data_IF_662495499291
#
_entry.id   IF_662495499291
#
_cell.length_a   1.000
_cell.length_b   1.000
_cell.length_c   1.000
_cell.angle_alpha   90.00
_cell.angle_beta   90.00
_cell.angle_gamma   90.00
#
_symmetry.space_group_name_H-M   'P 1'
#
loop_
_entity.id
_entity.type
_entity.pdbx_description
1 polymer ?
#
# COMPACT_ATOMS: atom_id res chain seq x y z
N UNK A 1 16.20 -19.39 -15.25
CA UNK A 1 15.08 -19.96 -14.71
C UNK A 1 14.23 -20.19 -15.48
N UNK A 2 13.56 -21.83 -15.34
CA UNK A 2 12.96 -22.35 -16.54
C UNK A 2 10.93 -22.75 -15.94
N UNK A 3 10.11 -22.21 -15.82
CA UNK A 3 8.93 -22.42 -15.01
C UNK A 3 8.02 -22.78 -16.16
N UNK A 4 7.52 -24.18 -16.34
CA UNK A 4 6.35 -24.75 -17.37
C UNK A 4 6.54 -26.28 -17.38
N UNK A 5 5.29 -26.45 -17.37
CA UNK A 5 4.73 -27.99 -17.72
C UNK A 5 6.04 -28.80 -18.47
N UNK A 6 6.10 -29.80 -18.17
CA UNK A 6 6.95 -31.00 -19.17
C UNK A 6 6.87 -30.76 -20.23
N UNK A 7 6.09 -30.50 -20.95
CA UNK A 7 5.63 -30.52 -22.38
C UNK A 7 5.96 -29.36 -22.89
N UNK A 8 6.01 -28.20 -22.00
CA UNK A 8 6.34 -26.63 -22.61
C UNK A 8 7.54 -26.28 -22.03
N UNK A 9 8.58 -27.24 -21.53
CA UNK A 9 9.80 -26.55 -21.32
C UNK A 9 10.57 -26.87 -22.87
N UNK A 10 11.89 -25.58 -22.85
CA UNK A 10 12.28 -25.61 -24.66
C UNK A 10 13.15 -27.10 -24.13
N UNK A 11 13.74 -27.20 -25.68
CA UNK A 11 13.78 -29.15 -25.77
C UNK A 11 15.31 -29.49 -25.25
N UNK A 12 16.13 -28.28 -25.08
CA UNK A 12 17.48 -28.30 -24.42
C UNK A 12 17.31 -28.45 -22.91
N UNK A 13 16.25 -27.87 -22.34
CA UNK A 13 16.12 -27.95 -21.09
C UNK A 13 15.20 -29.28 -20.66
N UNK A 14 14.19 -29.70 -21.11
CA UNK A 14 13.25 -30.69 -21.54
C UNK A 14 14.29 -32.37 -21.71
N UNK A 15 15.69 -32.73 -22.22
CA UNK A 15 16.57 -33.46 -22.05
C UNK A 15 17.24 -33.66 -20.86
N UNK A 16 17.09 -32.78 -20.02
CA UNK A 16 18.36 -32.46 -19.08
C UNK A 16 17.31 -33.21 -17.50
N UNK A 17 16.09 -33.23 -18.02
CA UNK A 17 14.54 -33.81 -16.66
C UNK A 17 14.45 -35.45 -17.09
N UNK A 18 14.92 -36.07 -15.84
CA UNK A 18 15.02 -37.68 -16.06
C UNK A 18 13.14 -38.10 -16.73
N UNK A 19 13.10 -38.84 -17.43
CA UNK A 19 11.85 -39.89 -17.87
C UNK A 19 11.55 -40.70 -16.42
N UNK A 20 10.76 -39.84 -15.99
CA UNK A 20 9.98 -40.34 -14.96
C UNK A 20 8.48 -39.85 -15.16
N UNK A 21 7.59 -39.75 -14.59
CA UNK A 21 6.04 -39.30 -14.79
C UNK A 21 6.17 -38.43 -13.44
N UNK A 22 5.45 -37.40 -13.99
CA UNK A 22 5.47 -35.80 -13.12
C UNK A 22 4.21 -35.56 -12.93
N UNK A 23 3.53 -36.92 -12.92
CA UNK A 23 2.00 -36.58 -12.81
C UNK A 23 1.41 -36.34 -11.47
N UNK A 24 1.95 -36.54 -10.39
CA UNK A 24 1.74 -36.43 -8.87
C UNK A 24 2.78 -35.91 -8.08
N UNK A 25 3.87 -35.15 -9.29
CA UNK A 25 4.69 -34.30 -8.00
C UNK A 25 5.41 -33.73 -9.19
N UNK A 26 5.73 -32.29 -8.86
CA UNK A 26 6.38 -31.40 -9.14
C UNK A 26 7.92 -31.24 -9.24
N UNK A 27 8.75 -31.12 -9.82
CA UNK A 27 9.89 -31.22 -9.85
C UNK A 27 10.60 -29.92 -9.60
N UNK A 28 11.60 -29.47 -8.60
CA UNK A 28 12.45 -28.22 -8.42
C UNK A 28 13.95 -28.62 -8.99
N UNK A 29 14.28 -28.79 -9.78
CA UNK A 29 15.57 -28.85 -10.15
C UNK A 29 16.80 -27.98 -10.73
N UNK A 30 17.82 -28.29 -10.17
CA UNK A 30 19.26 -27.58 -10.74
C UNK A 30 19.43 -28.14 -11.95
N UNK A 31 19.84 -27.89 -13.11
CA UNK A 31 20.82 -28.49 -14.34
C UNK A 31 21.95 -27.60 -15.06
N UNK A 32 22.41 -28.18 -15.61
CA UNK A 32 23.85 -27.45 -16.53
C UNK A 32 22.93 -27.34 -18.03
N UNK A 33 23.12 -26.29 -18.43
CA UNK A 33 22.55 -26.13 -19.72
C UNK A 33 23.42 -25.36 -20.26
N UNK A 34 24.23 -26.04 -21.18
CA UNK A 34 25.42 -25.51 -21.86
C UNK A 34 26.85 -24.68 -21.29
N UNK A 35 27.40 -25.40 -19.92
CA UNK A 35 27.92 -24.35 -19.09
C UNK A 35 27.38 -23.49 -18.22
N UNK A 36 26.01 -23.10 -18.42
CA UNK A 36 25.06 -22.87 -17.28
C UNK A 36 24.21 -22.59 -16.41
N UNK A 37 23.99 -22.90 -15.03
CA UNK A 37 23.46 -23.22 -14.10
C UNK A 37 22.11 -22.81 -14.22
N UNK A 38 20.86 -23.93 -14.51
CA UNK A 38 19.78 -23.02 -14.66
C UNK A 38 18.97 -23.83 -13.66
N UNK A 39 18.07 -23.32 -13.04
CA UNK A 39 17.06 -23.90 -12.40
C UNK A 39 15.63 -24.24 -13.08
N UNK A 40 15.13 -25.46 -13.06
CA UNK A 40 14.29 -25.95 -14.13
C UNK A 40 12.98 -26.10 -13.31
N UNK A 41 11.94 -25.65 -12.94
CA UNK A 41 10.55 -26.27 -12.04
C UNK A 41 9.36 -26.69 -12.93
N UNK A 42 9.19 -27.99 -13.37
CA UNK A 42 8.39 -28.48 -13.69
C UNK A 42 7.48 -29.87 -13.19
N UNK A 43 6.37 -29.93 -13.89
CA UNK A 43 5.27 -30.73 -13.77
C UNK A 43 4.45 -31.31 -14.87
N UNK A 44 3.83 -32.37 -14.83
CA UNK A 44 2.96 -32.69 -16.16
C UNK A 44 1.31 -32.34 -15.06
N UNK A 45 1.19 -32.32 -13.97
CA UNK A 45 0.17 -31.27 -13.21
C UNK A 45 0.00 -30.06 -12.79
N UNK A 46 -0.70 -29.40 -13.59
CA UNK A 46 -0.37 -27.51 -13.49
C UNK A 46 -0.30 -26.96 -11.95
N UNK A 47 -1.31 -28.39 -10.70
CA UNK A 47 -1.38 -27.70 -9.86
C UNK A 47 -0.56 -27.66 -9.18
N UNK A 48 0.00 -29.20 -9.20
CA UNK A 48 1.81 -28.84 -8.19
C UNK A 48 2.84 -28.46 -8.95
N UNK A 49 2.91 -27.84 -10.74
CA UNK A 49 3.35 -26.51 -11.07
C UNK A 49 3.29 -25.55 -10.15
N UNK A 50 2.12 -24.85 -9.81
CA UNK A 50 1.60 -23.90 -8.95
C UNK A 50 2.19 -24.25 -7.69
N UNK A 51 2.00 -25.25 -7.26
CA UNK A 51 2.33 -25.65 -5.87
C UNK A 51 4.24 -25.62 -5.33
N UNK A 52 4.92 -25.66 -6.41
CA UNK A 52 6.40 -25.61 -6.55
C UNK A 52 6.63 -24.16 -6.89
N UNK A 53 5.70 -23.39 -7.63
CA UNK A 53 5.82 -22.14 -7.61
C UNK A 53 5.99 -21.40 -6.07
N UNK A 54 4.78 -21.78 -5.86
CA UNK A 54 4.79 -21.08 -4.03
C UNK A 54 6.00 -21.47 -3.22
N UNK A 55 6.44 -22.82 -3.61
CA UNK A 55 7.89 -23.08 -2.86
C UNK A 55 9.00 -22.19 -2.95
N UNK A 56 9.15 -21.93 -4.36
CA UNK A 56 10.38 -21.71 -5.26
C UNK A 56 10.24 -19.73 -4.07
N UNK A 57 8.81 -19.00 -4.60
CA UNK A 57 8.29 -17.74 -3.88
C UNK A 57 8.85 -17.65 -2.40
N UNK A 58 8.78 -18.45 -1.65
CA UNK A 58 9.39 -18.44 -0.38
C UNK A 58 10.70 -18.59 0.18
N UNK A 59 10.91 -17.63 0.63
CA UNK A 59 12.11 -17.78 1.05
C UNK A 59 12.89 -17.98 1.96
N UNK A 60 12.10 -18.47 3.10
CA UNK A 60 12.07 -19.12 4.13
C UNK A 60 12.12 -21.05 4.04
N UNK A 61 11.46 -21.22 3.58
CA UNK A 61 11.19 -22.37 2.52
C UNK A 61 12.88 -22.74 1.79
N UNK A 62 12.93 -22.15 0.80
CA UNK A 62 14.32 -21.92 0.29
C UNK A 62 15.14 -21.86 0.31
N UNK A 63 15.68 -20.97 1.89
CA UNK A 63 16.78 -20.88 2.08
C UNK A 63 16.51 -22.91 3.23
N UNK A 64 15.86 -23.27 3.59
CA UNK A 64 16.28 -24.68 3.63
C UNK A 64 16.51 -25.97 2.79
N UNK A 65 16.50 -25.30 1.60
CA UNK A 65 16.84 -25.82 0.15
C UNK A 65 18.89 -26.10 0.37
N UNK A 66 18.94 -27.47 0.10
CA UNK A 66 20.54 -27.73 0.19
C UNK A 66 20.60 -28.37 -0.90
N UNK A 67 19.95 -29.31 -1.32
CA UNK A 67 19.85 -30.38 -2.57
C UNK A 67 19.88 -29.39 -4.51
N UNK A 68 20.48 -30.34 -4.95
CA UNK A 68 20.13 -29.71 -6.45
C UNK A 68 18.93 -30.22 -7.18
N UNK A 69 17.78 -31.04 -6.11
CA UNK A 69 16.52 -30.97 -6.38
C UNK A 69 15.56 -31.84 -5.37
N UNK A 70 14.47 -30.75 -5.40
CA UNK A 70 13.25 -31.05 -4.66
C UNK A 70 12.29 -31.23 -5.33
N UNK A 71 11.59 -32.17 -4.80
CA UNK A 71 10.30 -32.94 -5.22
C UNK A 71 8.97 -32.19 -4.41
N UNK A 72 8.16 -31.86 -5.33
CA UNK A 72 6.58 -31.40 -4.59
C UNK A 72 5.59 -31.65 -4.97
N UNK A 73 4.76 -32.36 -3.80
CA UNK A 73 3.99 -33.56 -3.95
C UNK A 73 2.56 -32.66 -3.21
N UNK A 74 1.44 -33.13 -3.30
CA UNK A 74 0.12 -32.85 -2.49
C UNK A 74 -0.09 -32.60 -0.82
N UNK A 75 1.62 -33.51 -0.40
CA UNK A 75 1.29 -33.07 1.11
C UNK A 75 2.33 -32.07 1.22
N UNK A 76 3.59 -31.62 0.13
CA UNK A 76 4.29 -30.47 0.75
C UNK A 76 3.59 -29.25 0.95
N UNK A 77 4.13 -28.65 2.20
CA UNK A 77 3.51 -27.46 2.94
C UNK A 77 4.38 -26.32 2.08
N UNK A 78 3.78 -25.20 1.36
CA UNK A 78 4.32 -24.36 0.26
C UNK A 78 3.68 -23.08 1.14
N UNK A 79 2.20 -22.98 2.20
CA UNK A 79 1.90 -21.77 2.40
C UNK A 79 3.29 -21.00 3.00
N UNK A 80 2.92 -19.42 3.25
CA UNK A 80 3.62 -18.33 4.08
C UNK A 80 2.79 -17.93 5.00
N UNK A 81 3.03 -17.88 6.28
CA UNK A 81 2.17 -17.11 7.36
C UNK A 81 1.71 -15.87 6.59
N UNK A 82 0.15 -15.60 6.85
CA UNK A 82 -0.31 -14.43 6.80
C UNK A 82 0.59 -12.95 7.02
N UNK A 83 1.20 -11.83 6.57
CA UNK A 83 1.89 -11.13 7.10
C UNK A 83 0.97 -10.55 8.32
N UNK A 84 1.87 -9.95 8.76
CA UNK A 84 0.91 -9.49 10.14
C UNK A 84 0.59 -7.83 10.13
N UNK A 85 -0.79 -7.28 9.83
CA UNK A 85 -1.27 -6.00 10.11
C UNK A 85 -0.20 -5.16 11.10
N UNK A 86 -0.41 -5.46 12.46
CA UNK A 86 0.29 -5.21 13.15
C UNK A 86 1.61 -5.49 13.52
N UNK A 87 3.10 -4.30 13.25
CA UNK A 87 3.87 -4.83 13.21
C UNK A 87 4.90 -4.35 14.80
N UNK A 88 5.66 -5.05 15.00
CA UNK A 88 6.46 -4.75 16.25
C UNK A 88 7.87 -4.70 15.97
N UNK A 89 8.15 -3.45 16.08
CA UNK A 89 9.47 -2.84 15.21
C UNK A 89 10.72 -1.91 16.36
N UNK A 90 11.37 -3.08 16.59
CA UNK A 90 12.45 -2.30 17.69
C UNK A 90 13.15 -1.49 17.07
N UNK A 91 13.47 0.12 17.65
CA UNK A 91 13.72 1.20 16.72
C UNK A 91 15.40 0.87 17.15
N UNK A 92 16.14 0.29 17.70
CA UNK A 92 17.92 0.34 18.11
C UNK A 92 18.01 -1.28 18.40
N UNK A 93 18.66 -1.63 18.09
CA UNK A 93 19.50 -3.72 18.36
C UNK A 93 20.24 -3.28 19.57
N UNK A 94 20.96 -2.50 19.62
CA UNK A 94 22.04 -2.16 21.14
C UNK A 94 21.88 -0.94 22.33
N UNK A 95 20.91 0.08 21.86
CA UNK A 95 20.59 0.80 22.08
C UNK A 95 21.40 1.90 21.49
N UNK A 96 21.56 3.83 21.85
CA UNK A 96 21.71 4.51 20.88
C UNK A 96 22.24 5.55 22.15
N UNK A 97 23.54 5.80 22.10
CA UNK A 97 24.19 6.74 23.20
C UNK A 97 23.77 8.16 22.71
N UNK A 98 23.71 9.32 23.46
CA UNK A 98 23.30 10.77 22.51
C UNK A 98 24.30 11.60 23.60
N UNK A 99 25.36 12.38 23.19
CA UNK A 99 25.92 13.18 24.08
C UNK A 99 26.02 14.48 24.12
N UNK A 100 26.57 15.29 24.90
CA UNK A 100 26.42 16.84 24.98
C UNK A 100 25.21 17.26 25.07
N UNK A 101 25.36 18.83 25.82
CA UNK A 101 24.05 19.49 26.62
C UNK A 101 23.77 20.15 25.13
N UNK A 102 22.72 20.71 25.92
CA UNK A 102 21.33 21.09 25.31
C UNK A 102 20.52 20.22 24.15
N UNK A 103 19.89 20.52 22.97
CA UNK A 103 18.92 20.08 21.83
C UNK A 103 19.73 18.49 21.45
N UNK A 104 19.62 18.10 21.64
CA UNK A 104 20.48 16.87 21.28
C UNK A 104 19.03 15.69 20.71
N UNK A 105 19.42 15.23 19.22
CA UNK A 105 18.08 14.09 18.33
C UNK A 105 19.11 12.74 18.11
N UNK A 106 17.79 11.76 18.15
CA UNK A 106 18.64 10.54 17.38
C UNK A 106 17.26 10.17 16.68
N UNK A 107 17.14 9.81 15.29
CA UNK A 107 16.62 9.90 14.29
C UNK A 107 16.43 8.27 14.17
N UNK A 108 14.94 7.20 13.91
CA UNK A 108 14.88 6.10 13.66
C UNK A 108 13.72 6.21 12.29
N UNK A 109 14.02 5.63 11.12
CA UNK A 109 13.19 5.62 10.05
C UNK A 109 12.54 4.42 10.01
N UNK A 110 11.03 4.47 9.46
CA UNK A 110 10.17 3.54 9.76
C UNK A 110 9.92 3.56 8.39
N UNK A 111 9.98 2.26 7.63
CA UNK A 111 9.56 1.62 6.29
C UNK A 111 8.34 1.48 6.55
N UNK A 112 7.15 1.73 5.65
CA UNK A 112 5.62 1.80 5.60
C UNK A 112 5.60 1.99 4.28
N UNK A 113 4.66 0.78 3.80
CA UNK A 113 4.52 0.36 2.00
C UNK A 113 3.40 1.52 1.98
N UNK A 114 3.57 2.01 0.52
CA UNK A 114 2.78 2.82 0.27
C UNK A 114 1.74 2.94 -0.07
N UNK A 115 1.16 1.62 0.21
CA UNK A 115 -0.80 1.40 0.23
C UNK A 115 -1.30 1.60 1.12
N UNK A 116 -0.30 1.63 2.65
CA UNK A 116 -0.62 1.70 4.18
C UNK A 116 -0.58 3.24 4.64
N UNK A 117 -1.30 3.47 5.37
CA UNK A 117 -1.34 4.34 6.42
C UNK A 117 -0.98 3.88 7.83
N UNK A 118 -0.68 4.77 9.06
CA UNK A 118 -0.73 4.66 10.25
C UNK A 118 -2.25 4.33 10.48
N UNK A 119 -2.42 3.17 11.01
CA UNK A 119 -4.04 3.11 11.80
C UNK A 119 -3.82 3.71 13.17
N UNK A 120 -4.96 3.67 13.90
CA UNK A 120 -5.47 4.38 15.37
C UNK A 120 -4.54 3.20 16.19
N UNK A 121 -4.36 3.67 17.77
CA UNK A 121 -3.48 3.20 18.60
C UNK A 121 -2.10 2.62 18.11
N UNK A 122 -1.54 3.19 17.27
CA UNK A 122 -0.28 2.78 17.21
C UNK A 122 0.56 3.97 18.78
N UNK A 123 1.61 2.62 19.15
CA UNK A 123 2.47 3.50 19.95
C UNK A 123 3.72 2.81 20.31
N UNK A 124 4.57 3.76 21.03
CA UNK A 124 5.45 4.04 21.03
C UNK A 124 5.98 3.78 23.03
N UNK A 125 6.78 3.18 22.74
CA UNK A 125 7.04 2.73 24.33
C UNK A 125 9.32 3.09 24.05
N UNK A 126 8.99 4.75 24.22
CA UNK A 126 10.66 4.68 24.53
C UNK A 126 11.50 4.71 25.83
N UNK A 127 12.55 3.75 25.56
CA UNK A 127 13.11 3.19 27.06
C UNK A 127 14.47 4.07 27.30
N UNK A 128 14.86 4.64 28.11
CA UNK A 128 16.53 5.75 28.32
C UNK A 128 16.93 5.89 29.50
N UNK A 129 18.03 5.88 29.55
CA UNK A 129 18.51 6.81 31.09
C UNK A 129 19.27 7.63 30.78
N UNK A 130 19.58 8.57 31.43
CA UNK A 130 20.62 10.14 31.49
C UNK A 130 21.22 10.34 32.37
N UNK A 131 22.71 11.58 32.49
CA UNK A 131 23.11 11.73 33.33
C UNK A 131 22.66 12.32 34.47
N UNK A 132 23.00 12.22 35.76
CA UNK A 132 22.07 12.52 36.88
C UNK A 132 22.58 14.15 37.26
N UNK A 133 24.04 14.70 36.46
CA UNK A 133 24.29 16.19 36.70
C UNK A 133 23.63 17.25 35.87
N UNK A 134 22.42 17.04 35.55
CA UNK A 134 21.48 17.63 34.66
C UNK A 134 20.61 18.61 35.63
N UNK A 135 20.52 19.31 34.69
CA UNK A 135 19.26 20.71 35.45
C UNK A 135 17.98 19.97 35.00
N UNK A 136 17.46 19.51 35.99
CA UNK A 136 16.01 18.34 35.89
C UNK A 136 15.06 19.83 36.05
N UNK A 137 15.44 20.66 36.31
CA UNK A 137 13.86 21.86 36.32
C UNK A 137 13.68 22.46 34.26
N UNK A 138 15.01 22.09 33.85
CA UNK A 138 15.18 22.75 32.21
C UNK A 138 15.33 21.59 31.39
N UNK A 139 15.72 20.73 31.72
CA UNK A 139 15.74 19.02 31.53
C UNK A 139 14.51 18.07 30.45
N UNK A 140 14.44 17.77 29.71
CA UNK A 140 13.32 17.07 29.15
C UNK A 140 13.30 16.22 27.42
N UNK A 141 12.62 14.89 27.77
CA UNK A 141 12.77 14.24 26.15
C UNK A 141 11.52 14.53 26.00
N UNK A 142 11.50 15.11 24.69
CA UNK A 142 10.90 15.16 23.40
C UNK A 142 10.60 13.99 22.44
N UNK A 143 9.55 13.54 21.82
CA UNK A 143 9.66 12.74 20.68
C UNK A 143 8.74 13.48 19.58
N UNK A 144 9.23 13.20 18.32
CA UNK A 144 8.73 14.23 17.23
C UNK A 144 8.40 12.96 16.44
N UNK A 145 7.37 12.85 15.39
CA UNK A 145 7.03 12.36 14.21
C UNK A 145 6.99 13.15 13.05
N UNK A 146 7.72 13.12 11.88
CA UNK A 146 8.56 13.72 10.87
C UNK A 146 8.45 15.07 11.24
N UNK A 147 9.08 15.32 12.31
CA UNK A 147 9.44 16.90 12.77
C UNK A 147 8.49 18.13 13.41
N UNK A 148 7.61 16.84 13.42
CA UNK A 148 6.22 17.31 14.77
C UNK A 148 6.09 16.51 16.24
N UNK A 149 6.33 17.21 17.36
CA UNK A 149 6.24 17.02 18.73
C UNK A 149 4.90 16.26 18.61
N UNK A 150 5.09 15.09 19.40
CA UNK A 150 3.70 14.39 19.86
C UNK A 150 3.77 13.77 21.01
N UNK A 151 4.63 14.24 21.96
CA UNK A 151 4.41 14.29 23.33
C UNK A 151 5.96 14.71 23.77
N UNK A 152 5.68 14.78 25.10
CA UNK A 152 7.17 15.26 25.66
C UNK A 152 7.19 14.30 27.30
N UNK A 153 8.32 14.72 28.20
CA UNK A 153 8.32 14.06 29.33
C UNK A 153 9.44 15.04 30.58
N UNK A 154 9.55 15.78 31.48
CA UNK A 154 10.54 15.95 32.12
C UNK A 154 11.33 15.20 32.72
N UNK A 155 12.68 15.16 32.43
CA UNK A 155 13.60 14.68 33.56
C UNK A 155 13.55 14.65 34.67
N UNK A 156 13.72 13.74 35.20
CA UNK A 156 14.05 13.67 37.15
C UNK A 156 14.89 12.66 37.32
N UNK A 157 16.04 13.15 38.56
CA UNK A 157 16.94 12.62 39.09
C UNK A 157 16.51 10.88 39.60
N UNK A 158 14.97 10.37 40.10
CA UNK A 158 14.76 9.39 40.68
C UNK A 158 14.61 8.35 39.72
N UNK A 159 14.47 8.98 38.37
CA UNK A 159 14.65 8.03 37.57
C UNK A 159 15.35 7.94 36.32
N UNK A 160 16.99 8.41 36.42
CA UNK A 160 17.66 8.84 35.54
C UNK A 160 18.56 7.40 35.39
N UNK A 161 18.38 6.22 36.13
CA UNK A 161 19.01 5.43 35.66
C UNK A 161 17.82 4.55 35.27
N UNK A 162 17.09 4.55 34.73
CA UNK A 162 15.81 3.89 34.01
C UNK A 162 14.24 4.92 34.16
N UNK A 163 14.48 4.67 32.46
CA UNK A 163 12.99 6.30 32.64
C UNK A 163 12.46 5.64 31.52
N UNK A 164 11.43 5.66 31.53
CA UNK A 164 10.36 5.44 29.99
C UNK A 164 9.09 6.58 30.10
N UNK A 165 9.13 6.79 28.32
CA UNK A 165 7.75 7.82 27.91
C UNK A 165 6.43 6.89 26.51
N UNK A 166 5.78 6.38 27.27
CA UNK A 166 4.50 5.83 26.48
C UNK A 166 3.98 6.80 25.94
N UNK A 167 4.02 6.45 24.41
CA UNK A 167 3.07 7.91 23.49
C UNK A 167 2.53 7.08 22.51
N UNK A 168 0.76 7.56 22.15
CA UNK A 168 0.15 6.97 21.28
C UNK A 168 0.37 7.71 19.66
N UNK A 169 0.60 7.81 18.62
CA UNK A 169 0.66 8.47 17.33
C UNK A 169 -0.68 9.06 17.14
N UNK A 170 -0.56 10.24 17.63
CA UNK A 170 -1.91 10.69 17.11
C UNK A 170 -2.54 10.63 15.78
N UNK A 171 -3.91 10.51 15.10
CA UNK A 171 -4.83 10.04 14.16
C UNK A 171 -4.37 11.12 12.79
N UNK A 172 -4.44 12.66 13.46
CA UNK A 172 -4.23 13.24 12.49
C UNK A 172 -2.66 13.95 12.10
N UNK A 173 -1.96 13.18 12.00
CA UNK A 173 -0.98 13.20 11.32
C UNK A 173 -0.69 12.80 9.93
N UNK A 174 -1.69 12.06 9.23
CA UNK A 174 -1.94 11.12 8.14
C UNK A 174 -0.49 10.80 7.38
N UNK A 175 -0.14 9.80 8.41
CA UNK A 175 1.49 9.15 8.12
C UNK A 175 1.16 8.37 7.01
N UNK A 176 1.89 8.57 6.19
CA UNK A 176 1.94 7.86 4.76
C UNK A 176 3.25 7.33 4.06
N UNK A 177 3.37 6.24 3.74
CA UNK A 177 4.96 6.02 3.50
C UNK A 177 5.90 6.25 4.53
N UNK A 178 6.80 6.02 4.13
CA UNK A 178 8.35 5.85 5.38
C UNK A 178 8.15 7.23 6.08
N UNK A 179 8.02 7.17 7.54
CA UNK A 179 8.51 7.68 8.58
C UNK A 179 9.69 8.19 9.36
N UNK A 180 9.91 9.57 9.84
CA UNK A 180 10.54 9.38 10.97
C UNK A 180 10.21 9.53 12.46
N UNK A 181 10.73 9.03 13.56
CA UNK A 181 10.00 9.29 14.89
C UNK A 181 11.98 9.55 15.14
N UNK A 182 11.35 10.81 15.97
CA UNK A 182 13.02 11.43 16.80
C UNK A 182 12.46 11.40 18.04
N UNK A 183 13.63 10.73 19.05
CA UNK A 183 13.90 11.30 20.40
C UNK A 183 14.53 12.31 20.39
N UNK A 184 13.67 13.41 21.08
CA UNK A 184 15.17 14.79 21.46
C UNK A 184 15.54 14.77 22.87
N UNK A 185 16.45 15.28 22.87
CA UNK A 185 16.94 15.39 24.59
C UNK A 185 16.92 16.66 24.50
N UNK A 186 16.59 17.60 25.50
CA UNK A 186 17.15 19.06 25.98
C UNK A 186 18.10 18.63 27.09
N UNK A 187 19.35 18.79 27.17
CA UNK A 187 20.43 18.08 28.29
C UNK A 187 21.01 19.36 28.70
N UNK A 188 20.00 19.85 30.09
CA UNK A 188 20.97 21.37 30.68
C UNK A 188 21.62 20.70 31.58
N UNK A 189 22.53 21.46 32.16
CA UNK A 189 23.41 21.71 33.19
C UNK A 189 23.36 22.88 33.87
N UNK A 190 23.38 22.19 35.20
CA UNK A 190 23.44 23.66 36.53
C UNK A 190 24.68 24.36 36.42
N UNK A 191 24.47 25.07 36.11
CA UNK A 191 25.61 26.67 35.95
C UNK A 191 26.75 26.43 34.41
N UNK A 192 26.07 26.24 33.19
CA UNK A 192 26.25 26.00 32.17
C UNK A 192 27.94 27.11 31.56
N UNK A 193 26.96 28.57 32.12
CA UNK A 193 27.86 29.76 31.77
C UNK A 193 29.71 29.30 31.95
N UNK A 194 29.86 28.47 32.18
CA UNK A 194 31.88 28.19 32.56
C UNK A 194 32.17 27.68 32.55
N UNK A 195 31.29 26.23 31.98
CA UNK A 195 32.11 25.14 32.13
C UNK A 195 32.24 25.27 30.18
N UNK A 196 34.16 24.46 30.43
CA UNK A 196 35.05 24.01 28.92
C UNK A 196 33.53 22.51 28.39
N UNK A 197 33.29 22.80 26.79
CA UNK A 197 32.27 21.68 26.80
C UNK A 197 33.45 20.30 27.14
N UNK A 198 32.66 19.95 27.67
CA UNK A 198 32.88 18.07 27.50
C UNK A 198 32.35 16.70 26.53
N UNK A 199 33.33 16.41 25.66
CA UNK A 199 32.70 15.46 25.08
C UNK A 199 32.14 14.55 25.30
N UNK A 200 31.73 14.16 26.38
CA UNK A 200 31.21 12.82 26.64
C UNK A 200 30.43 13.03 27.65
N UNK A 201 29.88 14.59 28.31
CA UNK A 201 28.75 14.72 29.39
C UNK A 201 28.04 16.04 28.89
N UNK A 202 26.71 16.38 29.18
CA UNK A 202 25.94 15.17 29.96
C UNK A 202 26.07 14.16 28.31
N UNK A 203 25.05 13.20 29.14
CA UNK A 203 24.69 12.24 28.09
C UNK A 203 23.00 11.29 28.47
N UNK A 204 22.85 10.72 27.05
CA UNK A 204 21.29 10.51 27.35
C UNK A 204 21.65 8.92 26.80
N UNK A 205 21.12 7.84 26.93
CA UNK A 205 21.31 6.05 26.46
C UNK A 205 19.93 5.98 26.09
N UNK A 206 19.37 5.78 24.67
CA UNK A 206 17.97 4.95 24.65
C UNK A 206 18.46 3.36 24.34
N UNK A 207 17.59 2.74 25.61
CA UNK A 207 17.98 1.09 25.78
C UNK A 207 17.28 0.90 24.58
N UNK A 208 17.96 -0.77 23.80
CA UNK A 208 17.44 -1.76 22.86
C UNK A 208 15.69 -1.81 22.90
N UNK A 209 15.05 -2.05 24.12
CA UNK A 209 14.07 -2.66 24.71
C UNK A 209 12.66 -0.65 24.07
N UNK A 210 13.15 -0.24 23.46
CA UNK A 210 12.38 1.36 22.59
C UNK A 210 11.45 0.17 21.65
N UNK A 211 10.28 0.19 21.82
CA UNK A 211 9.56 -0.20 20.50
C UNK A 211 8.52 0.44 20.37
N UNK A 212 8.10 0.69 18.69
CA UNK A 212 7.17 1.11 17.67
C UNK A 212 6.30 -0.33 17.89
N UNK A 213 5.11 0.03 18.65
CA UNK A 213 3.87 -0.97 18.18
C UNK A 213 3.16 -0.23 16.97
N UNK A 214 3.07 -0.29 15.77
CA UNK A 214 2.75 -0.02 14.47
C UNK A 214 1.36 -0.61 13.98
N UNK A 215 0.02 -0.17 13.97
CA UNK A 215 -0.78 -0.74 13.62
C UNK A 215 -0.91 0.17 12.10
N UNK A 216 -1.52 -0.26 10.98
CA UNK A 216 -1.76 0.25 9.94
C UNK A 216 -2.69 -0.79 8.99
N UNK A 217 -3.67 0.83 8.38
CA UNK A 217 -4.53 0.36 7.60
C UNK A 217 -4.30 0.80 6.02
N UNK A 218 -5.26 -0.27 5.08
CA UNK A 218 -5.31 0.05 4.14
C UNK A 218 -5.72 1.46 3.35
N UNK A 219 -4.89 1.98 2.36
CA UNK A 219 -5.66 3.41 1.76
C UNK A 219 -6.04 2.93 -0.07
N UNK A 220 -7.52 2.79 0.71
CA UNK A 220 -8.30 2.31 -0.51
C UNK A 220 -8.85 3.36 -1.80
N UNK A 221 -8.16 4.00 -2.07
CA UNK A 221 -8.39 5.12 -3.13
C UNK A 221 -7.42 4.51 -4.13
N UNK A 222 -8.07 4.50 -5.31
CA UNK A 222 -7.93 4.06 -6.41
C UNK A 222 -6.66 5.04 -7.12
N UNK A 223 -5.43 5.20 -6.52
CA UNK A 223 -4.68 6.29 -6.55
C UNK A 223 -2.90 5.20 -7.13
N UNK A 224 -2.26 5.77 -8.42
CA UNK A 224 -0.72 5.18 -7.75
C UNK A 224 -0.08 5.62 -6.66
N UNK A 225 -0.37 6.70 -6.81
CA UNK A 225 0.06 7.02 -4.89
C UNK A 225 0.09 6.28 -4.02
N UNK A 226 -1.08 4.67 -4.14
CA UNK A 226 -1.74 3.81 -3.13
C UNK A 226 -1.32 2.82 -3.47
N UNK A 227 -0.28 2.70 -5.16
CA UNK A 227 0.02 1.43 -5.47
C UNK A 227 1.28 0.47 -4.47
N UNK A 228 0.91 -0.70 -4.40
CA UNK A 228 -0.21 -1.80 -5.66
C UNK A 228 -1.38 -2.02 -4.87
N UNK A 229 -2.22 -1.18 -4.29
CA UNK A 229 -3.73 -0.99 -3.98
C UNK A 229 -4.33 -1.18 -4.97
N UNK A 230 -5.25 -1.56 -6.01
CA UNK A 230 -6.06 -2.85 -4.91
C UNK A 230 -5.61 -4.21 -5.44
N UNK A 231 -4.40 -4.57 -6.18
CA UNK A 231 -3.97 -5.83 -6.75
C UNK A 231 -3.31 -6.27 -5.66
N UNK A 232 -2.86 -6.05 -4.46
CA UNK A 232 -2.15 -6.23 -3.43
C UNK A 232 -2.90 -5.56 -1.82
N UNK A 233 -3.21 -6.58 -1.05
CA UNK A 233 -3.80 -6.28 -0.16
C UNK A 233 -3.11 -6.83 1.15
N UNK A 234 -2.70 -6.33 2.31
CA UNK A 234 -1.89 -6.87 3.34
C UNK A 234 -0.20 -7.83 2.74
N UNK A 235 -0.17 -7.20 1.53
CA UNK A 235 0.91 -8.23 1.30
C UNK A 235 0.78 -9.26 0.47
N UNK A 236 -0.80 -9.41 0.17
CA UNK A 236 -1.05 -10.88 -0.46
C UNK A 236 -1.92 -10.47 -1.52
N UNK A 237 -1.98 -10.97 -2.80
CA UNK A 237 -2.72 -10.87 -4.29
C UNK A 237 -4.43 -11.04 -4.05
N UNK A 238 -4.60 -9.71 -4.23
CA UNK A 238 -6.28 -9.53 -4.03
C UNK A 238 -7.19 -9.95 -4.92
N UNK A 239 -7.43 -11.46 -5.00
CA UNK A 239 -8.43 -12.13 -6.52
C UNK A 239 -8.06 -10.88 -7.65
N UNK A 240 -6.74 -11.05 -8.11
CA UNK A 240 -5.92 -10.61 -9.32
C UNK A 240 -6.42 -11.29 -10.62
N UNK A 241 -7.31 -10.44 -11.87
CA UNK A 241 -7.60 -11.16 -12.97
C UNK A 241 -6.54 -10.07 -13.72
N UNK A 242 -5.96 -10.65 -14.72
CA UNK A 242 -5.20 -10.30 -15.56
C UNK A 242 -5.61 -10.96 -17.12
N UNK A 243 -6.45 -9.86 -18.07
CA UNK A 243 -6.63 -9.84 -18.94
C UNK A 243 -5.65 -9.55 -20.20
N UNK A 244 -4.98 -10.61 -21.04
CA UNK A 244 -4.63 -10.20 -22.07
C UNK A 244 -4.81 -9.94 -23.16
N UNK A 245 -4.70 -9.63 -24.07
CA UNK A 245 -4.80 -9.02 -25.42
C UNK A 245 -4.54 -10.47 -26.57
N UNK A 246 -5.99 -10.51 -27.54
CA UNK A 246 -5.66 -11.67 -28.23
C UNK A 246 -4.48 -12.42 -29.03
N UNK A 247 -3.54 -11.37 -29.60
CA UNK A 247 -2.24 -11.20 -30.47
C UNK A 247 -0.88 -11.04 -29.15
N UNK A 248 -0.17 -12.27 -29.11
CA UNK A 248 0.63 -12.21 -27.40
C UNK A 248 2.54 -12.05 -28.33
N UNK A 249 2.83 -10.52 -28.59
CA UNK A 249 4.22 -10.78 -28.84
C UNK A 249 4.88 -10.49 -27.61
N UNK A 250 6.52 -10.31 -27.81
CA UNK A 250 7.23 -10.05 -27.09
C UNK A 250 6.87 -8.80 -26.22
N UNK A 251 6.16 -7.52 -26.61
CA UNK A 251 6.02 -6.64 -25.60
C UNK A 251 5.34 -6.97 -24.68
N UNK A 252 4.08 -7.29 -24.98
CA UNK A 252 3.18 -8.42 -24.52
C UNK A 252 3.51 -8.68 -22.91
N UNK A 253 4.73 -9.79 -23.33
CA UNK A 253 5.31 -10.52 -22.12
C UNK A 253 6.15 -9.43 -21.53
N UNK A 254 6.79 -8.92 -22.06
CA UNK A 254 7.96 -7.68 -21.28
C UNK A 254 6.59 -6.96 -20.39
N UNK A 255 5.63 -6.22 -20.81
CA UNK A 255 4.41 -6.07 -19.91
C UNK A 255 3.98 -6.56 -18.45
N UNK A 256 3.58 -7.88 -18.86
CA UNK A 256 3.49 -8.70 -17.89
C UNK A 256 5.26 -8.70 -16.82
N UNK A 257 6.15 -8.45 -17.35
CA UNK A 257 7.46 -8.77 -16.70
C UNK A 257 7.31 -7.59 -15.62
N UNK A 258 6.89 -6.89 -16.50
CA UNK A 258 7.02 -5.46 -15.50
C UNK A 258 6.09 -5.07 -14.29
N UNK A 259 5.12 -5.43 -14.68
CA UNK A 259 3.61 -5.30 -13.59
C UNK A 259 4.72 -6.72 -12.34
N UNK A 260 4.40 -7.76 -12.65
CA UNK A 260 4.89 -8.67 -11.80
C UNK A 260 6.65 -8.43 -11.02
N UNK A 261 7.38 -7.98 -12.09
CA UNK A 261 8.37 -7.32 -11.24
C UNK A 261 8.20 -6.60 -9.92
N UNK A 262 7.35 -5.87 -9.78
CA UNK A 262 6.97 -4.60 -8.77
C UNK A 262 5.72 -4.90 -7.67
N UNK A 263 4.94 -5.38 -8.42
CA UNK A 263 4.34 -5.75 -7.68
C UNK A 263 4.28 -7.61 -6.89
N UNK A 264 5.81 -8.06 -7.29
CA UNK A 264 5.95 -9.16 -6.88
C UNK A 264 7.07 -9.09 -5.60
N UNK A 265 7.35 -7.66 -5.96
CA UNK A 265 8.41 -7.29 -5.01
C UNK A 265 7.15 -6.66 -3.13
N UNK A 266 6.33 -6.17 -3.78
CA UNK A 266 5.44 -6.08 -2.53
C UNK A 266 4.58 -7.28 -2.24
N UNK A 267 4.83 -8.16 -2.80
CA UNK A 267 4.05 -9.62 -2.03
C UNK A 267 5.21 -10.27 -0.95
N UNK A 268 4.17 -10.44 0.50
CA UNK A 268 4.51 -10.83 1.91
C UNK A 268 4.49 -11.85 1.77
N UNK A 269 3.31 -12.65 0.88
CA UNK A 269 2.64 -13.74 1.56
C UNK A 269 1.87 -14.48 -0.10
N UNK A 270 1.85 -15.82 0.26
CA UNK A 270 1.40 -16.65 -0.86
C UNK A 270 -0.15 -17.62 -1.40
N UNK A 271 -0.81 -16.58 -0.19
CA UNK A 271 -2.49 -17.28 -0.11
C UNK A 271 -3.16 -16.56 -1.12
N UNK A 272 -2.65 -15.43 -1.76
CA UNK A 272 -3.85 -14.93 -2.80
C UNK A 272 -4.17 -15.58 -4.08
N UNK A 273 -4.80 -14.89 -5.36
CA UNK A 273 -4.74 -15.26 -6.36
C UNK A 273 -4.43 -14.35 -7.36
N UNK A 274 -3.80 -15.24 -8.16
CA UNK A 274 -3.38 -14.85 -9.86
C UNK A 274 -4.30 -15.11 -10.65
N UNK A 275 -5.17 -15.06 -10.95
CA UNK A 275 -5.96 -15.50 -12.72
C UNK A 275 -5.40 -15.02 -13.98
N UNK A 276 -5.13 -15.40 -15.06
CA UNK A 276 -4.97 -15.04 -16.68
C UNK A 276 -6.05 -15.55 -17.42
N UNK A 277 -6.84 -14.39 -18.25
CA UNK A 277 -7.40 -14.64 -18.93
C UNK A 277 -7.15 -14.38 -20.40
N UNK A 278 -7.56 -14.82 -21.74
CA UNK A 278 -7.63 -14.54 -23.08
C UNK A 278 -8.76 -13.50 -23.31
N UNK A 279 -8.59 -13.06 -24.73
CA UNK A 279 -9.89 -12.12 -24.94
C UNK A 279 -11.08 -12.52 -25.33
N UNK A 280 -11.31 -13.78 -24.54
CA UNK A 280 -12.67 -14.55 -24.48
C UNK A 280 -13.23 -14.62 -23.36
N UNK A 281 -12.66 -13.72 -22.44
CA UNK A 281 -13.26 -13.57 -21.27
C UNK A 281 -14.64 -13.17 -21.01
N UNK A 282 -15.08 -12.96 -20.17
CA UNK A 282 -16.73 -13.18 -19.64
C UNK A 282 -16.44 -12.10 -18.16
N UNK A 283 -17.72 -11.09 -18.67
CA UNK A 283 -17.86 -10.19 -17.11
C UNK A 283 -17.60 -10.58 -16.01
N UNK A 284 -18.72 -12.54 -16.19
CA UNK A 284 -19.13 -12.94 -14.54
C UNK A 284 -17.86 -13.43 -13.72
N UNK A 285 -16.58 -13.61 -15.21
CA UNK A 285 -15.43 -14.16 -14.84
C UNK A 285 -14.36 -12.87 -14.02
N UNK A 286 -14.84 -11.61 -13.74
CA UNK A 286 -14.44 -10.73 -13.59
C UNK A 286 -14.97 -9.85 -12.17
N UNK A 287 -16.07 -10.18 -12.00
CA UNK A 287 -16.63 -9.53 -11.11
C UNK A 287 -16.34 -9.56 -9.70
N UNK A 288 -15.55 -10.99 -8.98
CA UNK A 288 -14.95 -10.85 -7.79
C UNK A 288 -13.53 -10.31 -8.19
N UNK A 289 -13.06 -9.80 -9.11
CA UNK A 289 -11.55 -9.57 -9.14
C UNK A 289 -11.28 -8.03 -9.68
N UNK A 290 -9.89 -7.56 -8.89
CA UNK A 290 -9.11 -6.83 -9.36
C UNK A 290 -8.52 -6.62 -10.83
N UNK A 291 -8.90 -6.06 -11.48
CA UNK A 291 -8.45 -6.37 -13.30
C UNK A 291 -7.54 -5.24 -13.46
N UNK A 292 -6.31 -6.45 -14.08
CA UNK A 292 -5.57 -5.95 -14.95
C UNK A 292 -5.76 -6.16 -16.48
N UNK A 293 -6.17 -4.79 -16.99
CA UNK A 293 -6.04 -5.08 -18.82
C UNK A 293 -4.87 -4.62 -19.58
N UNK A 294 -4.18 -5.56 -20.32
CA UNK A 294 -2.92 -5.58 -21.24
C UNK A 294 -3.74 -5.43 -22.41
N UNK A 295 -3.13 -4.51 -23.50
CA UNK A 295 -3.33 -4.21 -24.81
C UNK A 295 -3.35 -2.71 -25.61
N UNK A 296 -4.49 -3.14 -26.49
CA UNK A 296 -5.10 -2.00 -27.12
C UNK A 296 -6.78 -2.17 -27.27
N UNK A 297 -7.77 -1.17 -27.77
CA UNK A 297 -9.15 -1.21 -27.70
C UNK A 297 -9.52 -2.10 -28.81
N UNK A 298 -8.23 -2.56 -29.63
CA UNK A 298 -8.91 -3.12 -30.78
C UNK A 298 -8.50 -4.85 -30.46
N UNK A 299 -7.74 -5.14 -29.93
CA UNK A 299 -7.10 -6.49 -29.20
C UNK A 299 -7.44 -6.95 -27.51
N UNK A 300 -8.34 -6.15 -26.53
CA UNK A 300 -8.52 -6.76 -25.89
C UNK A 300 -10.20 -5.83 -25.20
N UNK A 301 -10.78 -6.95 -24.79
CA UNK A 301 -12.42 -6.81 -24.56
C UNK A 301 -12.79 -5.72 -23.53
N UNK A 302 -11.91 -6.04 -22.80
CA UNK A 302 -12.12 -5.07 -21.43
C UNK A 302 -11.37 -3.60 -21.17
N UNK A 303 -10.45 -3.06 -21.80
CA UNK A 303 -9.91 -2.30 -22.55
C UNK A 303 -11.41 -1.58 -23.29
N UNK A 304 -11.41 -1.85 -24.30
CA UNK A 304 -12.26 -1.61 -24.97
C UNK A 304 -14.30 -1.05 -24.62
N UNK A 305 -14.17 -2.17 -23.95
CA UNK A 305 -15.49 -2.23 -22.35
C UNK A 305 -15.57 -0.87 -21.69
N UNK A 306 -14.03 -0.72 -21.74
CA UNK A 306 -14.03 0.49 -20.18
C UNK A 306 -13.78 1.74 -20.91
N UNK A 307 -13.54 1.95 -22.21
CA UNK A 307 -12.92 3.15 -23.11
C UNK A 307 -14.41 4.46 -22.48
N UNK A 308 -15.22 4.11 -22.67
CA UNK A 308 -16.26 5.16 -22.01
C UNK A 308 -15.88 6.18 -20.49
N UNK A 309 -15.64 5.09 -19.98
CA UNK A 309 -14.96 5.28 -17.96
C UNK A 309 -13.39 5.57 -17.85
N UNK A 310 -12.43 5.64 -19.63
CA UNK A 310 -11.29 5.80 -19.22
C UNK A 310 -10.93 7.34 -19.45
N UNK A 311 -9.80 8.24 -18.85
CA UNK A 311 -9.70 9.45 -18.61
C UNK A 311 -8.94 9.57 -19.87
N UNK A 312 -7.54 9.02 -20.58
CA UNK A 312 -7.73 8.79 -21.57
C UNK A 312 -8.31 7.85 -22.82
N UNK A 313 -8.76 8.60 -23.28
CA UNK A 313 -9.85 7.37 -24.38
C UNK A 313 -9.54 7.67 -25.69
N UNK A 314 -9.78 6.11 -25.86
CA UNK A 314 -9.40 5.99 -27.54
C UNK A 314 -10.99 7.26 -28.45
N UNK A 315 -10.06 7.55 -29.74
CA UNK A 315 -11.23 7.82 -30.41
C UNK A 315 -12.39 6.71 -30.68
N UNK A 316 -13.19 6.45 -31.98
CA UNK A 316 -14.07 5.90 -32.03
C UNK A 316 -13.61 4.82 -33.24
N UNK A 317 -12.70 4.75 -33.97
CA UNK A 317 -12.15 3.44 -34.47
C UNK A 317 -11.31 2.75 -33.67
N UNK A 318 -10.74 3.41 -32.52
CA UNK A 318 -9.81 2.37 -31.35
C UNK A 318 -8.33 2.91 -31.93
N UNK A 319 -7.73 3.47 -33.10
CA UNK A 319 -6.64 3.98 -33.43
C UNK A 319 -5.67 5.02 -32.21
N UNK A 320 -6.28 5.93 -31.95
CA UNK A 320 -5.16 6.26 -30.98
C UNK A 320 -6.03 7.03 -29.55
N UNK A 321 -5.71 7.73 -28.86
CA UNK A 321 -6.15 8.52 -27.75
C UNK A 321 -6.50 9.75 -28.11
N UNK A 322 -8.23 10.18 -27.57
CA UNK A 322 -8.25 12.21 -27.91
C UNK A 322 -7.90 12.70 -26.46
N UNK A 323 -7.92 14.32 -27.15
CA UNK A 323 -7.88 15.16 -26.25
C UNK A 323 -8.56 15.02 -24.68
N UNK A 324 -8.38 15.28 -23.30
CA UNK A 324 -9.51 15.30 -22.82
C UNK A 324 -9.39 16.86 -21.77
N UNK A 325 -10.33 16.54 -20.43
CA UNK A 325 -9.75 18.23 -19.43
C UNK A 325 -8.53 18.29 -18.94
N UNK A 326 -7.44 17.50 -19.30
CA UNK A 326 -5.65 17.44 -18.80
C UNK A 326 -5.00 17.84 -19.76
N UNK A 327 -4.96 17.15 -20.82
CA UNK A 327 -4.21 17.16 -21.85
C UNK A 327 -5.02 17.83 -23.45
N UNK A 328 -4.47 18.20 -24.36
CA UNK A 328 -4.43 18.28 -25.43
C UNK A 328 -3.68 17.52 -26.20
N UNK A 329 -4.20 16.64 -27.42
CA UNK A 329 -3.57 15.46 -27.44
C UNK A 329 -3.83 15.73 -29.05
N UNK A 330 -2.84 15.95 -30.33
CA UNK A 330 -2.85 15.49 -31.57
C UNK A 330 -3.00 14.27 -32.01
N UNK A 331 -4.07 14.11 -33.23
CA UNK A 331 -3.97 12.33 -33.33
C UNK A 331 -3.14 11.42 -33.47
N UNK A 332 -2.07 12.20 -34.36
CA UNK A 332 -1.02 11.66 -34.73
C UNK A 332 0.03 11.13 -33.40
N UNK A 333 -0.08 11.99 -32.49
CA UNK A 333 0.92 11.99 -31.26
C UNK A 333 -0.66 10.99 -30.00
N UNK A 334 -1.69 10.54 -30.56
CA UNK A 334 -2.67 9.79 -29.54
C UNK A 334 -2.37 8.58 -30.18
N UNK A 335 -1.96 8.22 -31.16
CA UNK A 335 -1.11 6.68 -31.67
C UNK A 335 -0.06 6.54 -31.39
N UNK A 336 0.67 7.56 -30.80
CA UNK A 336 2.17 7.12 -30.16
C UNK A 336 2.44 7.39 -29.22
N UNK A 337 1.24 7.22 -27.93
CA UNK A 337 1.43 7.12 -26.31
C UNK A 337 0.81 5.94 -25.96
N UNK A 338 1.59 5.48 -24.92
CA UNK A 338 0.91 4.64 -23.71
C UNK A 338 0.73 5.42 -22.94
N UNK A 339 -0.33 4.61 -22.40
CA UNK A 339 -1.04 4.78 -21.01
C UNK A 339 -1.63 3.66 -19.48
N UNK A 340 -1.62 4.03 -18.70
CA UNK A 340 -1.49 3.52 -17.16
C UNK A 340 -3.10 4.53 -16.93
N UNK A 341 -3.92 3.67 -16.58
CA UNK A 341 -5.35 4.58 -16.07
C UNK A 341 -5.83 3.09 -14.93
N UNK A 342 -6.05 4.22 -13.35
CA UNK A 342 -6.61 2.87 -12.76
C UNK A 342 -8.43 4.05 -12.15
N UNK A 343 -9.15 2.52 -12.79
CA UNK A 343 -10.30 3.22 -12.75
C UNK A 343 -11.28 2.32 -11.86
N UNK A 344 -12.41 2.61 -11.39
CA UNK A 344 -13.19 1.49 -10.78
C UNK A 344 -13.81 0.70 -11.79
N UNK A 345 -13.69 -0.69 -11.19
CA UNK A 345 -13.70 -1.95 -12.09
C UNK A 345 -14.99 -1.55 -12.55
N UNK A 346 -15.95 -1.94 -14.01
CA UNK A 346 -17.19 -2.04 -14.26
C UNK A 346 -18.02 -2.82 -14.15
N UNK A 347 -17.37 -3.96 -13.69
CA UNK A 347 -18.02 -5.19 -13.70
C UNK A 347 -19.04 -5.15 -12.34
N UNK A 348 -18.14 -5.06 -11.19
CA UNK A 348 -18.55 -4.92 -9.63
C UNK A 348 -18.25 -4.16 -9.08
N UNK A 349 -18.97 -3.50 -8.14
CA UNK A 349 -18.50 -2.64 -6.88
C UNK A 349 -17.20 -2.59 -6.20
N UNK A 350 -16.76 -1.93 -6.01
CA UNK A 350 -15.54 -2.29 -4.49
C UNK A 350 -14.50 -2.75 -5.38
N UNK A 351 -14.18 -2.97 -6.25
CA UNK A 351 -12.74 -3.34 -7.50
C UNK A 351 -12.52 -2.36 -8.17
N UNK A 352 -11.00 -2.57 -8.46
CA UNK A 352 -10.28 -1.70 -9.39
C UNK A 352 -9.75 -2.44 -10.57
N UNK A 353 -9.50 -1.49 -11.53
CA UNK A 353 -9.44 -1.78 -13.03
C UNK A 353 -8.09 -0.83 -13.29
N UNK A 354 -7.08 -1.69 -13.45
CA UNK A 354 -5.99 -0.82 -14.38
C UNK A 354 -5.83 -1.29 -15.94
N UNK A 355 -5.73 -0.14 -16.98
CA UNK A 355 -5.99 -0.14 -17.91
C UNK A 355 -4.21 -0.07 -18.15
N UNK A 356 -3.48 -0.79 -18.79
CA UNK A 356 -2.03 -0.71 -19.45
C UNK A 356 -2.27 -0.87 -20.81
N UNK A 357 -2.33 0.15 -21.73
CA UNK A 357 -3.13 0.02 -22.81
C UNK A 357 -2.48 1.46 -24.05
N UNK A 358 -2.24 0.77 -24.76
CA UNK A 358 -1.69 1.64 -25.93
C UNK A 358 -2.48 1.50 -27.54
N UNK A 359 -2.32 2.23 -28.59
CA UNK A 359 -2.64 1.82 -29.82
C UNK A 359 -2.06 0.58 -30.22
N UNK A 360 -0.56 0.32 -29.64
CA UNK A 360 0.23 -1.09 -30.78
C UNK A 360 0.68 -1.53 -29.07
N UNK A 361 0.65 -3.07 -29.14
CA UNK A 361 1.71 -3.79 -28.00
C UNK A 361 2.43 -2.82 -27.44
N UNK A 362 3.97 -2.26 -28.25
CA UNK A 362 4.89 -1.40 -28.04
C UNK A 362 4.51 -0.21 -26.86
N UNK A 363 3.20 0.41 -27.28
CA UNK A 363 3.23 1.94 -26.31
C UNK A 363 2.35 1.07 -25.12
N UNK A 364 1.26 0.02 -25.24
CA UNK A 364 1.34 -0.87 -23.50
C UNK A 364 2.44 -1.35 -22.81
N UNK A 365 3.87 -1.50 -23.49
CA UNK A 365 4.89 -1.40 -22.80
C UNK A 365 5.58 -0.68 -22.49
N UNK A 366 5.88 0.63 -23.34
CA UNK A 366 6.12 1.68 -22.91
C UNK A 366 5.40 2.12 -21.47
N UNK A 367 4.07 2.36 -21.03
CA UNK A 367 3.53 2.57 -20.30
C UNK A 367 3.57 1.44 -19.33
N UNK A 368 3.70 0.26 -19.03
CA UNK A 368 3.97 -0.56 -17.62
C UNK A 368 5.58 0.08 -17.85
N UNK A 369 6.45 0.33 -17.95
CA UNK A 369 7.55 0.82 -17.18
C UNK A 369 7.21 1.85 -16.14
N UNK A 370 6.23 3.05 -16.24
CA UNK A 370 6.31 3.66 -15.34
C UNK A 370 5.89 3.00 -13.87
N UNK A 371 5.05 1.36 -14.09
CA UNK A 371 5.07 0.96 -12.42
C UNK A 371 6.14 -0.85 -13.09
N UNK A 372 6.86 -0.46 -13.15
CA UNK A 372 7.92 -1.63 -13.53
C UNK A 372 9.16 -1.72 -12.15
N UNK A 373 9.05 -0.63 -11.49
CA UNK A 373 9.88 -0.47 -10.54
C UNK A 373 9.36 0.91 -9.58
N UNK A 374 9.86 0.95 -8.00
CA UNK A 374 9.73 1.94 -7.34
C UNK A 374 10.22 3.18 -7.72
N UNK A 375 11.28 3.31 -8.17
CA UNK A 375 12.11 4.29 -9.21
C UNK A 375 11.55 5.05 -9.99
N UNK A 376 10.52 4.26 -10.95
CA UNK A 376 9.74 4.66 -12.34
C UNK A 376 8.14 5.11 -11.68
N UNK A 377 7.91 4.05 -10.61
CA UNK A 377 6.74 4.73 -9.96
C UNK A 377 6.04 6.12 -9.28
N UNK A 378 7.28 6.47 -8.36
CA UNK A 378 7.33 8.16 -7.89
C UNK A 378 7.28 8.71 -9.22
N UNK A 379 7.26 8.40 -10.29
CA UNK A 379 6.98 9.86 -11.40
C UNK A 379 5.90 9.60 -11.67
N UNK A 380 4.68 8.36 -11.46
CA UNK A 380 3.33 8.66 -11.34
C UNK A 380 2.65 8.88 -10.28
N UNK A 381 1.54 9.51 -10.50
CA UNK A 381 0.82 9.98 -9.29
C UNK A 381 -0.98 9.93 -9.41
N UNK A 382 -1.71 10.51 -8.52
CA UNK A 382 -3.16 10.52 -9.24
C UNK A 382 -3.60 9.01 -10.10
N UNK A 383 -4.65 9.27 -10.87
CA UNK A 383 -4.99 7.95 -11.50
C UNK A 383 -4.74 7.82 -12.88
N UNK A 384 -4.63 8.57 -13.62
CA UNK A 384 -4.27 8.49 -14.85
C UNK A 384 -2.41 8.89 -15.16
N UNK A 385 -2.06 8.61 -15.86
CA UNK A 385 -0.45 8.75 -17.01
C UNK A 385 -0.65 8.41 -18.03
N UNK A 386 0.28 9.30 -18.75
CA UNK A 386 0.42 8.94 -20.26
C UNK A 386 2.06 8.87 -20.21
N UNK A 387 2.56 8.04 -21.10
CA UNK A 387 4.29 8.25 -21.80
C UNK A 387 4.38 7.74 -22.81
N UNK A 388 5.53 8.94 -23.36
CA UNK A 388 5.35 8.62 -24.96
C UNK A 388 7.38 8.11 -25.00
N UNK A 389 7.29 7.77 -26.50
CA UNK A 389 8.62 7.77 -26.83
C UNK A 389 9.99 8.22 -27.01
N UNK A 390 10.10 9.82 -26.41
CA UNK A 390 10.64 10.47 -26.06
C UNK A 390 11.18 10.32 -24.47
N UNK A 391 9.93 9.39 -23.73
CA UNK A 391 10.39 9.79 -22.04
C UNK A 391 9.30 10.35 -21.57
N UNK A 392 8.88 11.40 -22.32
CA UNK A 392 8.27 12.47 -21.59
C UNK A 392 6.43 11.43 -20.65
N UNK A 393 6.42 11.97 -19.50
CA UNK A 393 5.63 10.96 -18.74
C UNK A 393 4.72 12.65 -17.74
N UNK A 394 3.47 12.24 -18.47
CA UNK A 394 2.61 12.90 -17.56
C UNK A 394 1.51 11.90 -16.95
N UNK A 395 1.62 12.47 -15.59
CA UNK A 395 0.43 12.14 -14.71
C UNK A 395 -0.32 12.81 -14.09
N UNK A 396 -1.53 12.17 -14.08
CA UNK A 396 -2.60 13.14 -13.68
C UNK A 396 -3.75 12.77 -12.61
N UNK A 397 -4.23 13.68 -11.63
CA UNK A 397 -5.12 13.08 -10.72
C UNK A 397 -6.85 13.69 -11.48
N UNK A 398 -7.67 12.59 -11.72
CA UNK A 398 -9.01 12.99 -12.70
C UNK A 398 -9.84 13.02 -11.34
N UNK A 399 -10.21 12.00 -10.67
CA UNK A 399 -10.97 12.07 -9.45
C UNK A 399 -11.03 13.26 -8.47
N UNK A 400 -11.59 13.90 -8.26
CA UNK A 400 -12.10 15.19 -7.37
C UNK A 400 -11.46 14.86 -6.16
N UNK A 401 -10.71 15.45 -5.29
CA UNK A 401 -10.49 15.11 -3.37
C UNK A 401 -11.80 15.47 -3.38
N UNK A 402 -12.11 13.97 -2.43
CA UNK A 402 -13.35 14.01 -1.58
C UNK A 402 -12.59 15.32 -0.76
N UNK A 403 -13.38 15.97 -0.38
CA UNK A 403 -13.50 16.97 0.71
C UNK A 403 -12.74 16.28 2.05
N UNK A 404 -12.07 16.14 2.96
CA UNK A 404 -11.74 15.07 3.97
C UNK A 404 -12.69 14.89 5.04
N UNK A 405 -13.03 13.61 4.71
CA UNK A 405 -14.16 13.48 5.92
C UNK A 405 -14.45 14.20 6.95
N UNK A 406 -15.03 15.48 6.85
CA UNK A 406 -15.39 15.49 7.93
C UNK A 406 -16.33 14.72 9.19
N UNK A 407 -16.28 14.28 10.19
CA UNK A 407 -16.41 13.18 10.98
C UNK A 407 -18.09 13.78 11.00
N UNK A 408 -19.07 12.60 10.51
CA UNK A 408 -20.45 13.10 10.36
C UNK A 408 -20.74 13.12 12.10
N UNK A 409 -20.77 14.65 12.12
CA UNK A 409 -21.37 14.75 13.27
C UNK A 409 -22.57 13.91 13.99
N UNK A 410 -23.57 13.78 13.10
CA UNK A 410 -24.82 12.69 13.38
C UNK A 410 -24.09 11.38 13.74
N UNK A 411 -23.24 10.34 13.27
CA UNK A 411 -22.61 9.14 13.43
C UNK A 411 -21.76 9.00 15.08
N UNK A 412 -20.67 10.78 15.32
CA UNK A 412 -20.54 10.59 16.59
C UNK A 412 -21.53 10.86 17.96
N UNK A 413 -22.49 11.45 17.53
CA UNK A 413 -23.68 12.17 18.40
C UNK A 413 -24.29 10.42 18.80
N UNK A 414 -24.71 9.06 17.10
CA UNK A 414 -25.09 7.98 17.85
C UNK A 414 -24.17 6.96 18.36
N UNK A 415 -22.89 7.19 18.39
CA UNK A 415 -22.14 6.41 19.16
C UNK A 415 -21.92 6.60 20.76
N UNK A 416 -22.11 8.20 21.02
CA UNK A 416 -21.99 8.38 22.51
C UNK A 416 -23.17 8.70 22.80
N UNK A 417 -23.62 7.68 23.45
CA UNK A 417 -24.58 7.24 24.21
C UNK A 417 -25.82 8.13 25.55
N UNK A 418 -24.37 9.44 26.03
CA UNK A 418 -24.22 10.06 26.82
C UNK A 418 -24.85 11.49 26.12
N UNK A 419 -24.43 12.14 24.97
CA UNK A 419 -24.82 13.23 23.90
C UNK A 419 -26.07 12.80 23.20
N UNK A 420 -26.30 11.66 23.19
CA UNK A 420 -27.71 11.39 22.18
C UNK A 420 -28.91 11.36 23.42
N UNK A 421 -28.62 11.34 24.51
CA UNK A 421 -29.80 11.76 25.66
C UNK A 421 -30.07 13.06 26.10
N UNK A 422 -28.72 14.11 25.83
CA UNK A 422 -28.71 15.35 25.78
C UNK A 422 -30.01 15.96 24.54
N UNK A 423 -29.31 15.71 23.21
CA UNK A 423 -30.33 15.20 21.80
C UNK A 423 -31.43 15.42 22.09
N UNK A 424 -31.89 14.16 22.37
CA UNK A 424 -33.33 13.76 22.49
C UNK A 424 -34.02 14.60 23.83
N UNK A 425 -33.20 15.02 24.43
CA UNK A 425 -34.39 16.29 25.22
C UNK A 425 -33.99 17.62 24.66
N UNK A 426 -33.27 17.99 24.02
CA UNK A 426 -33.64 19.25 23.36
C UNK A 426 -34.37 19.51 22.76
N UNK A 427 -34.38 18.41 21.47
CA UNK A 427 -35.08 18.39 20.91
C UNK A 427 -36.82 18.38 21.44
N UNK A 428 -37.01 17.31 22.37
CA UNK A 428 -38.43 17.03 22.93
C UNK A 428 -38.86 18.48 23.55
N UNK A 429 -38.03 19.28 23.97
CA UNK A 429 -38.01 20.61 24.94
C UNK A 429 -38.73 21.51 23.71
N UNK A 430 -37.67 21.76 22.65
CA UNK A 430 -38.50 22.50 21.38
C UNK A 430 -39.10 22.05 20.48
N UNK A 431 -39.69 20.88 20.62
CA UNK A 431 -41.21 20.41 20.48
C UNK A 431 -42.42 20.83 21.35
N UNK A 432 -41.90 21.02 22.32
CA UNK A 432 -43.32 21.30 23.57
C UNK A 432 -43.28 22.73 23.22
N UNK A 433 -42.17 23.36 23.41
CA UNK A 433 -42.01 24.86 22.85
C UNK A 433 -43.25 25.72 21.40
N UNK A 434 -42.63 24.63 20.76
CA UNK A 434 -43.41 24.57 19.41
C UNK A 434 -45.02 24.07 19.60
N UNK A 435 -45.68 23.09 20.24
CA UNK A 435 -46.89 23.01 20.30
C UNK A 435 -47.35 24.05 21.46
N UNK A 436 -46.40 24.32 22.09
CA UNK A 436 -47.63 25.18 23.26
C UNK A 436 -47.27 26.74 22.62
N UNK A 437 -46.70 26.97 21.45
CA UNK A 437 -46.90 28.06 20.33
C UNK A 437 -48.15 28.12 19.90
N UNK A 438 -48.09 26.77 19.25
CA UNK A 438 -49.33 26.13 18.32
C UNK A 438 -50.38 26.41 18.91
N UNK A 439 -50.96 26.00 20.67
CA UNK A 439 -51.79 25.89 20.93
C UNK A 439 -52.34 27.45 21.47
N UNK A 440 -51.28 28.24 21.74
CA UNK A 440 -51.17 29.86 22.27
C UNK A 440 -51.95 30.34 21.21
N UNK A 441 -51.51 30.40 19.56
CA UNK A 441 -52.14 31.03 18.53
C UNK A 441 -53.44 30.32 18.18
N UNK A 442 -53.65 29.26 18.44
CA UNK A 442 -55.39 28.59 18.52
C UNK A 442 -55.90 29.04 19.53
N UNK A 443 -55.69 29.27 20.88
CA UNK A 443 -56.36 29.95 22.01
C UNK A 443 -56.54 31.77 21.88
N UNK A 444 -55.53 32.34 20.83
CA UNK A 444 -55.61 33.43 20.62
C UNK A 444 -57.23 33.95 19.18
N UNK A 445 -57.04 32.72 18.41
CA UNK A 445 -57.22 32.91 17.15
C UNK A 445 -59.00 32.89 17.78
N UNK A 446 -59.27 32.02 18.52
CA UNK A 446 -60.51 31.39 19.40
C UNK A 446 -61.25 32.74 20.24
N UNK A 447 -60.43 33.49 21.10
CA UNK A 447 -60.88 34.74 21.70
C UNK A 447 -61.16 35.38 20.56
N UNK A 448 -61.17 35.88 19.55
CA UNK A 448 -61.16 36.82 18.32
C UNK A 448 -62.54 36.13 17.55
N UNK A 449 -63.33 35.05 17.98
CA UNK A 449 -64.35 34.41 17.41
C UNK A 449 -65.63 34.89 18.09
N UNK A 450 -65.42 35.15 19.60
CA UNK A 450 -66.51 35.12 20.31
C UNK A 450 -66.78 36.71 21.04
N UNK A 451 -65.86 37.85 20.34
CA UNK A 451 -66.21 38.74 20.04
C UNK A 451 -66.93 39.22 19.07
N UNK A 452 -68.58 38.90 18.42
CA UNK A 452 -69.11 39.71 17.55
C UNK A 452 -70.37 39.26 17.74
#
# INVERSE_FOLDING_TARGET
MAVAKRDRLPANLRALIPDASLGDKAVIRLVDANGQPSLVVTSDNAELLVKAGKLIGNAALLAQLSGPVKEVTENTEVASPAPSITKLISLTDAGDQITGVNHRTKDYFIALPANRSVAEASKLSLRFRYAKNLDFDRSLVTVLVNGKPIGSKKLTEALADGDSLNLTIPKNMNLSGNFTITAAFDLELKNDSCMLPQDQMPWAFIDADTMLQLNTKDRTELLFNNYPYPFLRDGIYNQVGVVLPKTRDGNTYRTIGNLFNLLGQYAEGNAGEVRFFGADVTADQLKDRNVIAIGSYADNPVIRDANKNLYFKYDAAGTGFVSNEKMSIDEEYGKRIGSLQLIVSPYESGHGLLAVTGAESRYAYLASKLIASESTLWKVYGDGAVTDMDGEIHAYRFKIEAAPDQPSAVADILDRGDVLAFTVAAVSVLLLVLLSLILLIRKHRRKRRDVK
#
